data_IF_368893594747
#
_entry.id   IF_368893594747
#
_cell.length_a   1.000
_cell.length_b   1.000
_cell.length_c   1.000
_cell.angle_alpha   90.00
_cell.angle_beta   90.00
_cell.angle_gamma   90.00
#
_symmetry.space_group_name_H-M   'P 1'
#
loop_
_entity.id
_entity.type
_entity.pdbx_description
1 polymer ?
#
# COMPACT_ATOMS: atom_id res chain seq x y z
N UNK A 1 -33.09 -16.50 -13.61
CA UNK A 1 -31.92 -17.23 -13.57
C UNK A 1 -31.18 -16.62 -12.51
N UNK A 2 -30.49 -17.25 -11.70
CA UNK A 2 -29.93 -16.63 -10.35
C UNK A 2 -28.63 -15.70 -11.28
N UNK A 3 -28.42 -14.85 -10.48
CA UNK A 3 -26.89 -14.00 -10.58
C UNK A 3 -25.90 -14.69 -10.50
N UNK A 4 -25.00 -14.16 -10.36
CA UNK A 4 -23.28 -14.47 -10.17
C UNK A 4 -23.24 -14.33 -8.54
N UNK A 5 -24.35 -12.70 -7.74
CA UNK A 5 -24.44 -12.53 -6.96
C UNK A 5 -25.07 -13.73 -6.22
N UNK A 6 -26.55 -14.21 -6.77
CA UNK A 6 -27.37 -15.29 -6.31
C UNK A 6 -25.96 -16.84 -5.84
N UNK A 7 -25.48 -16.72 -6.62
CA UNK A 7 -24.38 -18.13 -5.84
C UNK A 7 -23.72 -18.22 -4.48
N UNK A 8 -23.02 -16.67 -4.21
CA UNK A 8 -22.70 -16.76 -2.66
C UNK A 8 -23.60 -15.94 -1.36
N UNK A 9 -25.15 -15.95 -2.07
CA UNK A 9 -26.50 -15.78 -0.94
C UNK A 9 -26.36 -16.38 0.14
N UNK A 10 -25.89 -17.83 -0.63
CA UNK A 10 -26.09 -18.95 0.69
C UNK A 10 -24.81 -19.47 1.38
N UNK A 11 -23.22 -18.30 1.02
CA UNK A 11 -22.97 -18.80 1.82
C UNK A 11 -22.27 -18.54 2.89
N UNK A 12 -22.06 -19.24 3.78
CA UNK A 12 -21.68 -19.10 4.98
C UNK A 12 -20.36 -18.58 5.20
N UNK A 13 -19.47 -17.91 5.79
CA UNK A 13 -18.38 -17.93 6.22
C UNK A 13 -17.94 -18.97 6.73
N UNK A 14 -16.53 -19.18 6.54
CA UNK A 14 -15.23 -20.23 6.88
C UNK A 14 -14.53 -19.74 7.78
N UNK A 15 -14.92 -20.02 8.99
CA UNK A 15 -13.53 -19.29 9.80
C UNK A 15 -12.24 -20.08 9.74
N UNK A 16 -12.21 -21.20 8.97
CA UNK A 16 -11.07 -21.95 8.77
C UNK A 16 -10.52 -21.33 7.81
N UNK A 17 -10.72 -20.57 7.49
CA UNK A 17 -9.53 -19.97 6.38
C UNK A 17 -9.11 -18.41 6.98
N UNK A 18 -7.34 -18.92 6.50
CA UNK A 18 -6.97 -17.63 6.78
C UNK A 18 -7.27 -16.52 6.12
N UNK A 19 -7.07 -15.50 7.00
CA UNK A 19 -7.50 -13.85 6.19
C UNK A 19 -6.80 -12.68 6.48
N UNK A 20 -6.53 -12.50 5.00
CA UNK A 20 -4.84 -11.90 4.87
C UNK A 20 -6.14 -10.33 5.54
N UNK A 21 -4.81 -9.91 6.38
CA UNK A 21 -4.79 -8.06 6.37
C UNK A 21 -4.34 -7.72 6.04
N UNK A 22 -4.55 -6.17 5.16
CA UNK A 22 -3.79 -5.31 4.32
C UNK A 22 -4.27 -4.10 5.19
N UNK A 23 -2.91 -3.88 5.24
CA UNK A 23 -2.39 -2.31 6.10
C UNK A 23 -2.60 -1.03 5.01
N UNK A 24 -3.11 -0.16 4.92
CA UNK A 24 -2.69 0.77 4.07
C UNK A 24 -2.32 2.13 4.98
N UNK A 25 -1.27 2.57 4.80
CA UNK A 25 -0.25 3.59 5.95
C UNK A 25 -1.17 5.06 6.11
N UNK A 26 -1.04 5.34 4.69
CA UNK A 26 -1.89 6.49 5.04
C UNK A 26 -2.48 6.99 4.00
N UNK A 27 -2.85 6.54 2.97
CA UNK A 27 -4.49 6.75 2.01
C UNK A 27 -4.52 7.78 1.25
N UNK A 28 -3.41 8.24 1.11
CA UNK A 28 -3.23 9.72 0.57
C UNK A 28 -3.77 11.09 1.07
N UNK A 29 -3.77 10.84 2.45
CA UNK A 29 -4.30 11.71 3.61
C UNK A 29 -3.28 12.78 3.70
N UNK A 30 -3.88 14.47 4.78
CA UNK A 30 -2.87 14.98 5.00
C UNK A 30 -2.88 14.93 6.63
N UNK A 31 -1.94 15.47 7.22
CA UNK A 31 -1.73 15.71 8.39
C UNK A 31 -2.96 16.77 9.02
N UNK A 32 -3.37 17.65 8.05
CA UNK A 32 -4.35 18.78 8.50
C UNK A 32 -5.96 17.80 8.79
N UNK A 33 -5.87 16.61 8.22
CA UNK A 33 -7.31 15.68 8.47
C UNK A 33 -6.99 14.89 9.60
N UNK A 34 -5.65 14.60 9.61
CA UNK A 34 -5.50 13.46 10.74
C UNK A 34 -3.92 13.64 11.22
N UNK A 35 -3.63 14.64 12.15
CA UNK A 35 -1.88 14.73 12.66
C UNK A 35 -1.03 13.20 12.64
N UNK A 36 -2.01 12.53 12.82
CA UNK A 36 -0.92 11.15 13.30
C UNK A 36 -0.40 10.66 12.10
N UNK A 37 -1.30 10.86 10.16
CA UNK A 37 -1.19 10.51 9.04
C UNK A 37 0.59 10.71 9.08
N UNK A 38 1.27 9.28 8.53
CA UNK A 38 2.35 9.40 8.03
C UNK A 38 2.42 10.26 6.91
N UNK A 39 3.78 11.03 6.82
CA UNK A 39 3.84 11.54 5.61
C UNK A 39 5.37 11.58 4.86
N UNK A 40 6.23 11.94 5.99
CA UNK A 40 7.85 11.40 5.73
C UNK A 40 8.43 10.09 5.60
N UNK A 41 9.40 9.88 4.51
CA UNK A 41 9.72 8.74 4.39
C UNK A 41 10.07 7.77 5.64
N UNK A 42 10.68 8.53 6.82
CA UNK A 42 10.69 7.71 8.22
C UNK A 42 9.41 7.80 8.59
N UNK A 43 8.45 8.11 8.86
CA UNK A 43 7.23 7.97 9.63
C UNK A 43 6.53 6.78 8.97
N UNK A 44 6.51 6.71 7.49
CA UNK A 44 5.94 5.72 6.22
C UNK A 44 6.35 4.33 6.71
N UNK A 45 7.73 4.48 6.58
CA UNK A 45 8.68 3.27 7.28
C UNK A 45 8.63 2.62 8.19
N UNK A 46 8.69 3.41 9.01
CA UNK A 46 8.28 3.00 10.56
C UNK A 46 6.83 2.51 11.11
N UNK A 47 5.74 3.18 10.27
CA UNK A 47 4.38 2.63 9.81
C UNK A 47 3.95 1.62 9.85
N UNK A 48 5.02 1.23 8.45
CA UNK A 48 4.86 -0.24 7.73
C UNK A 48 5.07 -1.38 8.33
N UNK A 49 6.76 -1.37 8.59
CA UNK A 49 6.93 -2.13 9.69
C UNK A 49 6.58 -2.34 11.22
N UNK A 50 6.34 -1.82 11.39
CA UNK A 50 4.92 -1.79 12.97
C UNK A 50 3.70 -2.75 12.38
N UNK A 51 3.43 -2.33 11.24
CA UNK A 51 2.13 -2.90 10.80
C UNK A 51 2.42 -4.62 10.64
N UNK A 52 3.17 -4.78 9.92
CA UNK A 52 4.18 -5.99 9.35
C UNK A 52 4.62 -6.84 10.53
N UNK A 53 4.87 -6.31 11.54
CA UNK A 53 5.43 -6.81 12.65
C UNK A 53 4.07 -7.51 13.43
N UNK A 54 2.91 -6.09 13.62
CA UNK A 54 1.76 -6.79 14.19
C UNK A 54 0.72 -8.22 13.70
N UNK A 55 1.51 -8.52 12.13
CA UNK A 55 0.90 -9.48 10.98
C UNK A 55 0.15 -9.24 10.45
N UNK A 56 0.65 -8.21 9.56
CA UNK A 56 -0.69 -7.53 8.36
C UNK A 56 0.51 -8.65 6.84
N UNK A 57 -0.36 -8.90 6.03
CA UNK A 57 -0.20 -9.99 5.17
C UNK A 57 0.70 -8.89 3.76
N UNK A 58 -0.06 -7.58 3.95
CA UNK A 58 0.33 -6.83 2.59
C UNK A 58 0.30 -5.35 3.09
N UNK A 59 1.49 -4.71 3.15
CA UNK A 59 1.19 -3.31 3.49
C UNK A 59 1.14 -2.43 2.14
N UNK A 60 -0.11 -1.47 2.19
CA UNK A 60 0.20 -0.70 0.54
C UNK A 60 0.62 1.15 1.38
N UNK A 61 1.06 2.00 0.67
CA UNK A 61 1.44 3.25 1.38
C UNK A 61 1.57 3.89 -0.01
N UNK A 62 0.96 5.39 -0.16
CA UNK A 62 1.53 6.27 -0.97
C UNK A 62 2.79 7.12 -0.37
N UNK A 63 3.68 7.48 -1.67
CA UNK A 63 4.84 8.43 -0.83
C UNK A 63 4.84 9.58 -0.45
N UNK A 64 5.81 10.43 -0.38
CA UNK A 64 5.85 11.04 0.74
C UNK A 64 5.15 12.25 0.34
N UNK A 65 5.18 12.67 -1.27
CA UNK A 65 3.91 13.92 -1.85
C UNK A 65 3.68 13.24 -3.13
N UNK A 66 2.23 13.93 -3.55
CA UNK A 66 1.52 14.09 -4.95
C UNK A 66 2.39 14.26 -5.58
N UNK A 67 2.95 15.71 -5.90
CA UNK A 67 3.52 16.23 -6.75
C UNK A 67 4.54 15.78 -7.34
N UNK A 68 5.36 14.59 -7.12
CA UNK A 68 6.41 14.17 -7.83
C UNK A 68 5.82 12.99 -8.68
N UNK A 69 6.49 12.85 -10.19
CA UNK A 69 6.19 12.13 -10.99
C UNK A 69 7.05 11.48 -11.28
N UNK A 70 6.62 9.42 -11.62
CA UNK A 70 7.47 8.86 -12.66
C UNK A 70 9.27 8.58 -12.14
N UNK A 71 10.06 9.06 -12.43
CA UNK A 71 11.04 8.68 -11.93
C UNK A 71 11.36 9.38 -10.33
N UNK A 72 10.70 10.19 -10.39
CA UNK A 72 11.17 10.95 -9.00
C UNK A 72 9.99 10.41 -8.26
N UNK A 73 8.93 9.91 -8.08
CA UNK A 73 8.18 9.42 -7.81
C UNK A 73 8.49 8.01 -6.63
N UNK A 74 9.20 7.14 -8.16
CA UNK A 74 9.64 6.03 -7.86
C UNK A 74 11.06 5.98 -6.70
N UNK A 75 12.00 6.83 -6.93
CA UNK A 75 12.76 7.38 -6.08
C UNK A 75 12.38 7.34 -4.52
N UNK A 76 11.42 8.21 -4.50
CA UNK A 76 11.00 8.79 -3.25
C UNK A 76 10.28 7.64 -2.74
N UNK A 77 9.44 6.68 -3.19
CA UNK A 77 9.22 5.26 -2.79
C UNK A 77 10.10 4.00 -2.13
N UNK A 78 11.28 4.71 -2.89
CA UNK A 78 12.24 3.45 -3.24
C UNK A 78 13.05 3.75 -1.73
N UNK A 79 13.35 5.18 -1.48
CA UNK A 79 13.95 5.43 -0.08
C UNK A 79 13.40 5.10 0.94
N UNK A 80 11.82 5.12 0.99
CA UNK A 80 11.00 4.63 1.93
C UNK A 80 11.19 3.37 2.32
N UNK A 81 11.16 2.22 1.32
CA UNK A 81 11.18 1.04 1.65
C UNK A 81 12.14 0.19 1.58
N UNK A 82 13.51 0.93 0.14
CA UNK A 82 14.81 0.57 1.15
C UNK A 82 15.09 0.33 2.68
N UNK A 83 14.69 1.50 3.18
CA UNK A 83 14.22 1.42 4.72
C UNK A 83 13.74 -0.04 5.36
N UNK A 84 12.73 -0.60 4.90
CA UNK A 84 11.91 -1.25 5.35
C UNK A 84 12.22 -2.86 5.35
N UNK A 85 12.84 -2.66 3.81
CA UNK A 85 13.57 -4.07 2.84
C UNK A 85 14.80 -4.04 4.11
N UNK A 86 15.64 -3.42 4.68
CA UNK A 86 16.71 -3.74 5.30
C UNK A 86 16.61 -4.69 6.69
N UNK A 87 15.10 -4.66 7.37
CA UNK A 87 14.60 -4.94 8.82
C UNK A 87 14.40 -6.61 7.75
N UNK A 88 12.94 -5.96 7.13
CA UNK A 88 12.05 -7.20 6.44
C UNK A 88 12.29 -7.31 4.84
N UNK A 89 12.85 -8.04 4.33
CA UNK A 89 12.97 -8.20 2.97
C UNK A 89 12.26 -8.94 2.40
N UNK A 90 11.34 -9.43 2.78
CA UNK A 90 10.58 -10.20 2.80
C UNK A 90 9.06 -10.06 2.74
N UNK A 91 9.03 -8.73 3.23
CA UNK A 91 7.45 -7.86 3.06
C UNK A 91 7.14 -7.86 1.71
N UNK A 92 5.69 -8.50 1.75
CA UNK A 92 4.43 -8.13 0.74
C UNK A 92 3.82 -6.10 0.87
N UNK A 93 4.48 -5.81 -0.19
CA UNK A 93 3.95 -4.50 -0.36
C UNK A 93 4.02 -4.19 -1.81
N UNK A 94 3.45 -2.91 -1.94
CA UNK A 94 2.84 -2.18 -3.13
C UNK A 94 2.64 -0.67 -2.67
N UNK A 95 2.78 -0.07 -3.94
CA UNK A 95 2.66 0.96 -4.16
C UNK A 95 1.43 1.82 -4.66
N UNK A 96 1.08 2.64 -4.65
CA UNK A 96 -0.07 3.50 -5.59
C UNK A 96 -0.06 3.70 -7.04
N UNK A 97 -1.00 2.90 -7.31
CA UNK A 97 -0.96 2.84 -9.10
C UNK A 97 -1.56 4.64 -9.61
N UNK A 98 -2.20 5.08 -8.64
CA UNK A 98 -2.61 6.48 -8.99
C UNK A 98 -1.93 7.78 -8.69
N UNK A 99 -2.14 8.78 -9.74
CA UNK A 99 -1.57 10.23 -9.66
C UNK A 99 0.23 10.14 -10.03
N UNK A 100 1.12 9.52 -9.45
CA UNK A 100 2.33 10.02 -9.43
C UNK A 100 2.91 9.06 -9.98
N UNK A 101 2.38 7.64 -10.01
CA UNK A 101 3.17 6.43 -10.75
C UNK A 101 2.37 5.69 -12.57
N UNK A 102 2.12 7.36 -12.67
CA UNK A 102 1.46 7.26 -14.12
C UNK A 102 2.18 7.43 -15.14
N UNK A 103 2.43 6.03 -15.95
CA UNK A 103 3.58 6.03 -17.20
C UNK A 103 2.92 6.26 -18.51
N UNK A 104 3.50 7.19 -19.23
CA UNK A 104 3.31 7.31 -20.39
C UNK A 104 2.94 6.11 -21.15
N UNK A 105 2.61 5.85 -21.89
CA UNK A 105 2.55 4.28 -22.98
C UNK A 105 4.39 4.36 -23.51
N UNK A 106 4.47 5.46 -24.07
CA UNK A 106 6.16 4.74 -24.12
C UNK A 106 7.35 4.96 -22.97
N UNK A 107 6.66 5.18 -21.96
CA UNK A 107 7.33 4.54 -19.99
C UNK A 107 7.56 3.54 -19.76
N UNK A 108 5.94 3.30 -20.31
CA UNK A 108 5.78 1.74 -19.63
C UNK A 108 6.02 0.77 -20.18
N UNK A 109 6.56 0.86 -21.67
CA UNK A 109 6.93 -0.26 -22.38
C UNK A 109 5.63 -1.21 -23.31
N UNK A 110 4.68 -0.56 -23.62
CA UNK A 110 3.27 -0.95 -23.74
C UNK A 110 3.31 -0.23 -25.20
#
# INVERSE_FOLDING_TARGET
MSTALDKYADAKPSWDYPVVIESHINGGRSKKMNPNTPISYEEIADDAIRCWEAGAGAIHAHNTSFDLLRKDAYKDYMRTWDKVLQKHPNITWYPTSCNNLRLLPEESGL
#
